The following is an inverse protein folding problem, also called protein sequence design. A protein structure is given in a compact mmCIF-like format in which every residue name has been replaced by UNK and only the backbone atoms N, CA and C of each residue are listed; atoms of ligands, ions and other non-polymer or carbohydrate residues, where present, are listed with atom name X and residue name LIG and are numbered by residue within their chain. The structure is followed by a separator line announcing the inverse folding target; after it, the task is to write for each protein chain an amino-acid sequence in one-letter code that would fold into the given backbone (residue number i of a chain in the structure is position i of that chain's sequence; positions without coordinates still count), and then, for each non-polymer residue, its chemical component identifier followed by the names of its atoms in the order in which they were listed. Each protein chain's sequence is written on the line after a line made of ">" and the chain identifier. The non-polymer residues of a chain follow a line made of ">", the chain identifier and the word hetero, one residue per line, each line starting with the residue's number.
data_IF_381321882976
#
_entry.id   IF_381321882976
#
_cell.length_a   1.000
_cell.length_b   1.000
_cell.length_c   1.000
_cell.angle_alpha   90.00
_cell.angle_beta   90.00
_cell.angle_gamma   90.00
#
_symmetry.space_group_name_H-M   'P 1'
#
loop_
_entity.id
_entity.type
_entity.pdbx_description
1 polymer ?
#
# COMPACT_ATOMS: atom_id res chain seq x y z
N UNK A 1 15.14 -6.53 7.06
CA UNK A 1 14.06 -6.69 7.87
C UNK A 1 13.26 -5.28 8.08
N UNK A 2 11.85 -4.87 7.92
CA UNK A 2 11.62 -3.49 7.31
C UNK A 2 10.44 -3.83 7.54
N UNK A 3 9.35 -2.55 8.48
CA UNK A 3 8.54 -2.14 9.45
C UNK A 3 8.13 -1.35 8.72
N UNK A 4 6.65 -1.21 8.04
CA UNK A 4 5.94 0.08 7.26
C UNK A 4 4.40 -0.03 8.17
N UNK A 5 4.43 1.20 8.67
CA UNK A 5 2.73 0.82 9.32
C UNK A 5 2.29 2.29 8.51
N UNK A 6 1.01 2.03 8.06
CA UNK A 6 0.18 3.32 6.76
C UNK A 6 -1.39 3.89 7.94
N UNK A 7 -1.45 5.01 8.67
CA UNK A 7 -2.44 5.58 9.11
C UNK A 7 -3.08 6.27 8.81
N UNK A 8 -4.50 6.39 9.03
CA UNK A 8 -5.82 6.94 8.87
C UNK A 8 -6.14 7.21 7.28
N UNK A 9 -5.47 5.70 6.35
CA UNK A 9 -6.20 5.86 5.38
C UNK A 9 -7.94 5.17 5.44
N UNK A 10 -8.29 5.42 3.65
CA UNK A 10 -9.47 4.07 3.73
C UNK A 10 -8.82 3.46 2.54
N UNK A 11 -8.97 2.97 3.44
CA UNK A 11 -8.29 1.45 2.79
C UNK A 11 -9.75 0.46 1.88
N UNK A 12 -9.40 0.35 0.42
CA UNK A 12 -10.17 -0.46 -0.48
C UNK A 12 -9.58 -1.52 -0.67
N UNK A 13 -10.82 -2.37 -0.55
CA UNK A 13 -10.57 -3.78 -1.16
C UNK A 13 -11.24 -4.00 -2.45
N UNK A 14 -11.47 -4.95 -2.43
CA UNK A 14 -12.50 -5.78 -3.77
C UNK A 14 -13.74 -5.66 -2.90
N UNK A 15 -13.89 -6.38 -2.09
CA UNK A 15 -15.20 -6.27 -1.38
C UNK A 15 -15.53 -4.77 -0.37
N UNK A 16 -14.99 -4.03 0.11
CA UNK A 16 -15.18 -3.28 1.13
C UNK A 16 -14.55 -1.98 1.39
N UNK A 17 -15.09 -0.94 1.45
CA UNK A 17 -14.23 0.58 2.11
C UNK A 17 -14.14 0.24 3.62
N UNK A 18 -12.67 0.47 4.04
CA UNK A 18 -12.31 0.52 5.86
C UNK A 18 -11.46 2.08 6.05
N UNK A 19 -12.12 2.57 6.80
CA UNK A 19 -11.10 2.96 7.71
C UNK A 19 -10.01 2.36 8.62
N UNK A 20 -8.83 1.87 7.98
CA UNK A 20 -8.16 0.76 8.78
C UNK A 20 -6.75 1.41 8.90
N UNK A 21 -5.79 1.17 9.74
CA UNK A 21 -4.22 1.17 9.40
C UNK A 21 -3.38 -0.09 9.47
N UNK A 22 -2.91 0.37 8.58
CA UNK A 22 -2.37 -1.31 7.29
C UNK A 22 -0.60 -1.34 8.09
N UNK A 23 -0.66 -2.64 8.38
CA UNK A 23 0.75 -3.26 9.14
C UNK A 23 1.56 -3.57 7.93
N UNK A 24 2.65 -3.53 7.36
CA UNK A 24 3.25 -4.10 6.29
C UNK A 24 4.75 -4.49 7.36
N UNK A 25 5.17 -6.44 7.76
CA UNK A 25 6.36 -6.42 7.59
C UNK A 25 7.21 -7.32 6.15
N UNK A 26 8.15 -6.17 5.87
CA UNK A 26 8.88 -6.87 5.01
C UNK A 26 8.29 -6.28 3.53
N UNK A 27 7.56 -7.94 2.62
CA UNK A 27 6.83 -7.64 1.75
C UNK A 27 5.28 -7.95 1.88
N UNK A 28 4.85 -7.91 3.07
CA UNK A 28 3.58 -8.50 3.13
C UNK A 28 2.72 -8.16 4.03
N UNK A 29 1.19 -7.77 3.98
CA UNK A 29 0.90 -6.91 4.83
C UNK A 29 0.33 -8.03 6.40
N UNK A 30 0.54 -7.99 7.15
CA UNK A 30 0.58 -8.50 8.32
C UNK A 30 -0.28 -8.33 8.99
N UNK A 31 -1.33 -7.38 9.16
CA UNK A 31 -1.99 -6.78 9.90
C UNK A 31 -2.98 -5.97 9.04
N UNK A 32 -4.62 -5.58 9.46
CA UNK A 32 -5.60 -4.70 9.35
C UNK A 32 -6.17 -4.42 10.58
N UNK A 33 -6.07 -3.18 10.77
CA UNK A 33 -6.53 -2.85 12.70
C UNK A 33 -7.94 -1.12 11.70
N UNK A 34 -8.77 -1.31 12.67
CA UNK A 34 -9.91 0.03 12.62
C UNK A 34 -8.90 1.09 12.93
N UNK A 35 -9.36 2.14 11.99
CA UNK A 35 -8.55 3.37 12.41
C UNK A 35 -8.81 4.27 13.58
N UNK A 36 -7.59 4.43 14.26
CA UNK A 36 -7.62 4.83 15.47
C UNK A 36 -8.00 3.83 16.95
N UNK A 37 -8.08 2.70 16.44
CA UNK A 37 -7.89 1.79 17.79
C UNK A 37 -6.71 1.58 18.47
N UNK A 38 -7.22 1.15 19.48
CA UNK A 38 -6.08 0.87 20.73
C UNK A 38 -5.02 -0.15 20.33
N UNK A 39 -5.67 -1.47 18.94
CA UNK A 39 -4.47 -2.48 18.80
C UNK A 39 -3.77 -1.61 17.52
N UNK A 40 -4.52 -0.57 16.84
CA UNK A 40 -3.41 0.02 15.62
C UNK A 40 -2.22 0.68 16.41
N UNK A 41 -2.68 1.29 17.53
CA UNK A 41 -2.13 2.61 18.54
C UNK A 41 -0.50 1.21 18.68
N UNK A 42 -0.69 0.16 19.38
CA UNK A 42 0.39 -0.87 19.42
C UNK A 42 1.17 -0.78 18.75
N UNK A 43 1.44 -0.82 17.56
CA UNK A 43 2.25 -1.11 15.95
C UNK A 43 3.32 -0.22 16.12
N UNK A 44 4.60 -0.30 16.14
CA UNK A 44 5.73 0.36 16.04
C UNK A 44 6.66 -0.17 14.91
N UNK A 45 7.02 1.17 13.94
CA UNK A 45 7.50 0.61 12.60
C UNK A 45 8.63 1.53 12.71
N UNK A 46 9.74 1.24 12.24
CA UNK A 46 10.59 2.16 11.29
C UNK A 46 10.08 3.48 10.22
N UNK A 47 9.22 2.91 10.11
CA UNK A 47 8.67 4.17 8.63
C UNK A 47 6.95 3.99 8.85
N UNK A 48 6.26 5.23 9.37
CA UNK A 48 4.95 5.68 9.14
C UNK A 48 4.58 6.93 7.72
N UNK A 49 3.83 5.85 7.44
CA UNK A 49 3.16 7.12 6.27
C UNK A 49 1.62 7.51 6.83
N UNK A 50 1.34 8.88 6.93
CA UNK A 50 0.20 8.92 7.17
C UNK A 50 -0.68 9.38 5.92
N UNK A 51 -1.90 8.78 6.13
CA UNK A 51 -2.48 8.74 4.97
C UNK A 51 -3.88 9.13 5.52
N UNK A 52 -4.16 10.26 5.94
CA UNK A 52 -5.98 10.57 6.83
C UNK A 52 -6.37 11.38 5.85
N UNK A 53 -7.11 10.95 5.13
CA UNK A 53 -7.93 11.85 3.93
C UNK A 53 -7.58 10.97 2.87
N UNK A 54 -7.01 9.94 2.84
CA UNK A 54 -6.15 9.69 1.55
C UNK A 54 -6.88 8.22 1.32
N UNK A 55 -6.58 7.63 0.19
CA UNK A 55 -7.01 6.35 -0.27
C UNK A 55 -5.53 5.09 0.18
N UNK A 56 -5.96 4.36 0.08
CA UNK A 56 -5.03 3.12 0.68
C UNK A 56 -5.59 1.87 -0.68
N UNK A 57 -4.97 2.13 -1.84
CA UNK A 57 -5.74 1.01 -2.55
C UNK A 57 -4.47 -0.16 -3.17
N UNK A 58 -5.19 -1.34 -3.90
CA UNK A 58 -4.00 -2.54 -4.16
C UNK A 58 -3.07 -1.37 -5.19
N UNK A 59 -1.91 -1.85 -5.02
CA UNK A 59 -1.14 -1.59 -6.83
C UNK A 59 -1.73 -1.88 -7.65
N UNK A 60 -1.66 -1.47 -8.78
CA UNK A 60 -2.25 -1.25 -10.08
C UNK A 60 -1.39 -2.62 -10.89
N UNK A 61 -2.22 -3.57 -11.43
CA UNK A 61 -1.10 -4.60 -11.74
C UNK A 61 -1.49 -4.16 -13.31
N UNK A 62 -0.70 -3.77 -14.43
CA UNK A 62 -0.80 -3.36 -15.45
C UNK A 62 -0.43 -4.66 -16.47
N UNK A 63 -1.65 -5.13 -17.45
CA UNK A 63 -1.47 -6.14 -17.77
C UNK A 63 -1.05 -6.35 -19.56
N UNK A 64 -0.39 -4.76 -19.96
CA UNK A 64 0.00 -4.96 -21.04
C UNK A 64 0.60 -3.67 -21.16
N UNK A 65 2.74 -3.98 -21.15
CA UNK A 65 3.18 -2.96 -21.09
C UNK A 65 4.11 -3.62 -22.31
N UNK A 66 4.76 -2.19 -22.82
CA UNK A 66 6.00 -2.19 -23.57
C UNK A 66 7.25 -1.75 -23.18
N UNK A 67 7.47 -2.43 -22.32
CA UNK A 67 8.90 -2.23 -21.82
C UNK A 67 10.28 -2.23 -22.60
N UNK A 68 10.88 -1.11 -22.82
CA UNK A 68 11.77 -0.90 -23.56
C UNK A 68 12.14 -1.95 -24.94
N UNK A 69 10.97 -1.96 -25.45
CA UNK A 69 10.68 -2.42 -27.02
C UNK A 69 11.66 -1.51 -27.70
N UNK A 70 12.38 -2.27 -28.68
CA UNK A 70 13.09 -1.81 -29.75
C UNK A 70 11.88 -1.80 -31.11
N UNK A 71 11.89 -0.54 -31.50
CA UNK A 71 11.06 -0.25 -32.62
C UNK A 71 12.04 0.81 -33.73
N UNK A 72 11.74 0.40 -34.82
CA UNK A 72 12.98 1.22 -35.78
C UNK A 72 13.82 1.74 -36.00
N UNK A 73 14.94 1.04 -34.78
CA UNK A 73 16.49 1.17 -34.33
C UNK A 73 16.27 2.22 -33.05
N UNK A 74 15.40 2.67 -32.16
CA UNK A 74 15.01 3.08 -31.09
C UNK A 74 14.36 1.95 -30.01
N UNK A 75 14.60 2.46 -28.49
CA UNK A 75 14.11 1.82 -27.92
C UNK A 75 12.52 2.20 -26.75
N UNK A 76 11.52 1.67 -26.47
CA UNK A 76 10.71 2.63 -25.78
C UNK A 76 11.14 2.66 -24.65
N UNK A 77 10.84 3.54 -23.98
CA UNK A 77 10.90 4.19 -22.53
C UNK A 77 10.89 2.75 -21.45
#
# INVERSE_FOLDING_TARGET
>A
MGRIVIRGGLVITAADEIEADVLVEDEKIVALAAGGSSQAETWTAGQVIDATGKYVIPGGVDVHTHMEMPFGGTNGA
#
